data_IF_209764716111
#
_entry.id   IF_209764716111
#
_cell.length_a   1.000
_cell.length_b   1.000
_cell.length_c   1.000
_cell.angle_alpha   90.00
_cell.angle_beta   90.00
_cell.angle_gamma   90.00
#
_symmetry.space_group_name_H-M   'P 1'
#
loop_
_entity.id
_entity.type
_entity.pdbx_description
1 polymer ?
#
# COMPACT_ATOMS: atom_id res chain seq x y z
N UNK A 1 -0.92 15.40 11.83
CA UNK A 1 -0.81 15.12 9.97
C UNK A 1 0.72 15.12 9.80
N UNK A 2 1.11 13.75 9.96
CA UNK A 2 2.79 13.24 10.21
C UNK A 2 2.96 13.43 8.74
N UNK A 3 3.94 14.33 8.36
CA UNK A 3 4.19 14.31 6.81
C UNK A 3 5.41 13.37 6.46
N UNK A 4 5.20 11.96 6.46
CA UNK A 4 6.51 10.94 6.17
C UNK A 4 6.49 10.97 4.83
N UNK A 5 6.82 12.05 4.10
CA UNK A 5 6.72 12.33 2.84
C UNK A 5 8.54 11.87 2.29
N UNK A 6 8.61 11.04 1.72
CA UNK A 6 10.11 10.85 1.36
C UNK A 6 10.46 11.41 -0.34
N UNK A 7 11.39 12.19 -0.78
CA UNK A 7 11.38 12.19 -1.76
C UNK A 7 12.80 11.86 -2.44
N UNK A 8 12.58 10.93 -3.64
CA UNK A 8 13.63 10.34 -3.62
C UNK A 8 13.81 10.75 -5.89
N UNK A 9 14.37 11.38 -5.95
CA UNK A 9 13.95 12.33 -7.44
C UNK A 9 13.18 13.15 -7.46
N UNK A 10 12.40 12.86 -8.73
CA UNK A 10 10.99 13.36 -8.81
C UNK A 10 10.08 12.78 -8.08
N UNK A 11 9.87 12.02 -7.69
CA UNK A 11 9.15 10.84 -7.48
C UNK A 11 9.07 11.03 -5.94
N UNK A 12 7.58 11.24 -4.81
CA UNK A 12 7.08 10.97 -3.88
C UNK A 12 6.43 9.33 -3.27
N UNK A 13 7.43 9.16 -2.06
CA UNK A 13 7.11 7.89 -1.69
C UNK A 13 6.28 8.55 -0.46
N UNK A 14 5.32 7.39 0.06
CA UNK A 14 4.79 7.48 0.94
C UNK A 14 5.38 6.05 2.08
N UNK A 15 5.91 6.75 3.17
CA UNK A 15 6.68 5.37 4.28
C UNK A 15 5.58 5.66 5.61
N UNK A 16 4.67 4.66 5.79
CA UNK A 16 3.88 4.27 6.90
C UNK A 16 4.00 3.17 7.54
N UNK A 17 4.33 3.29 9.50
CA UNK A 17 4.05 2.27 10.57
C UNK A 17 2.68 2.31 11.04
N UNK A 18 1.83 3.81 10.90
CA UNK A 18 0.64 3.49 11.33
C UNK A 18 -0.42 2.47 10.61
N UNK A 19 -0.95 1.98 11.77
CA UNK A 19 -2.45 0.79 11.76
C UNK A 19 -3.55 1.41 10.57
N UNK A 20 -3.57 2.83 10.61
CA UNK A 20 -4.26 3.56 8.99
C UNK A 20 -3.75 4.25 8.48
N UNK A 21 -3.56 4.24 7.11
CA UNK A 21 -3.03 4.77 6.19
C UNK A 21 -3.86 4.96 5.07
N UNK A 22 -3.77 6.28 4.34
CA UNK A 22 -4.45 6.72 3.50
C UNK A 22 -3.73 6.87 2.17
N UNK A 23 -3.62 6.02 0.93
CA UNK A 23 -2.86 6.37 -0.42
C UNK A 23 -3.87 6.25 -1.32
N UNK A 24 -3.68 7.70 -2.08
CA UNK A 24 -4.53 7.87 -3.00
C UNK A 24 -6.05 7.52 -3.07
N UNK A 25 -6.65 7.96 -1.92
CA UNK A 25 -8.22 7.78 -1.99
C UNK A 25 -8.41 6.60 -0.80
N UNK A 26 -7.48 5.76 -0.78
CA UNK A 26 -7.97 3.75 -0.65
C UNK A 26 -7.41 4.25 0.92
N UNK A 27 -7.90 3.53 2.00
CA UNK A 27 -7.67 3.35 3.16
C UNK A 27 -7.25 2.24 3.39
N UNK A 28 -5.61 1.90 3.65
CA UNK A 28 -5.16 0.26 4.39
C UNK A 28 -4.84 0.26 5.98
N UNK A 29 -5.65 -0.42 6.16
CA UNK A 29 -5.40 -1.04 7.48
C UNK A 29 -4.80 -2.15 7.57
N UNK A 30 -3.40 -2.35 8.67
CA UNK A 30 -2.30 -2.52 8.77
C UNK A 30 -2.57 -3.04 9.98
N UNK A 31 -2.08 -4.42 10.26
CA UNK A 31 -1.72 -5.44 11.89
C UNK A 31 -0.58 -4.36 12.03
N UNK A 32 -0.22 -4.25 13.40
CA UNK A 32 1.04 -4.32 14.24
C UNK A 32 2.32 -4.93 13.50
N UNK A 33 3.49 -4.76 13.57
CA UNK A 33 4.68 -4.82 13.02
C UNK A 33 4.92 -4.70 11.81
N UNK A 34 3.74 -4.60 10.79
CA UNK A 34 3.77 -4.17 9.23
C UNK A 34 4.13 -2.57 9.08
N UNK A 35 4.89 -2.62 7.71
CA UNK A 35 5.25 -1.45 7.32
C UNK A 35 4.87 -1.01 5.71
N UNK A 36 4.00 -0.12 5.81
CA UNK A 36 4.07 0.60 3.86
C UNK A 36 5.01 1.27 3.18
N UNK A 37 5.25 0.71 2.14
CA UNK A 37 5.90 1.87 1.25
C UNK A 37 5.01 1.89 0.20
N UNK A 38 4.04 3.97 -0.04
CA UNK A 38 3.66 3.65 -1.22
C UNK A 38 4.66 4.57 -2.12
N UNK A 39 4.10 4.45 -3.86
CA UNK A 39 4.94 5.37 -4.65
C UNK A 39 5.91 4.22 -5.27
N UNK A 40 6.86 5.15 -6.12
CA UNK A 40 7.75 4.98 -7.14
C UNK A 40 8.06 4.02 -8.15
N UNK A 41 6.49 4.00 -8.45
CA UNK A 41 6.12 3.56 -10.05
C UNK A 41 6.83 4.72 -11.24
N UNK A 42 7.53 4.08 -12.17
CA UNK A 42 7.74 4.80 -13.26
C UNK A 42 6.54 5.17 -14.00
N UNK A 43 5.48 4.47 -14.13
CA UNK A 43 3.90 4.75 -14.51
C UNK A 43 3.28 5.41 -14.03
N UNK A 44 3.02 7.15 -14.57
CA UNK A 44 2.18 7.66 -13.81
C UNK A 44 1.17 7.52 -13.58
N UNK A 45 0.09 6.51 -13.69
CA UNK A 45 -1.43 6.02 -13.99
C UNK A 45 -0.94 4.95 -12.99
N UNK A 46 0.42 4.20 -12.26
CA UNK A 46 0.27 3.90 -11.11
C UNK A 46 0.86 4.05 -9.49
N UNK A 47 0.87 3.86 -8.76
CA UNK A 47 1.16 3.65 -7.27
C UNK A 47 1.77 2.45 -7.14
N UNK A 48 2.70 2.13 -7.18
CA UNK A 48 3.23 0.69 -6.21
C UNK A 48 3.06 1.36 -5.26
N UNK A 49 2.57 -0.19 -3.97
CA UNK A 49 2.45 -0.50 -2.55
C UNK A 49 3.49 -1.55 -2.64
N UNK A 50 3.84 -1.42 -1.68
CA UNK A 50 5.19 -2.28 -0.56
C UNK A 50 4.94 -2.92 0.42
N UNK A 51 4.34 -3.78 1.13
CA UNK A 51 4.20 -4.04 2.22
C UNK A 51 5.78 -4.91 3.07
N UNK A 52 5.90 -4.41 4.05
CA UNK A 52 6.93 -5.24 4.93
C UNK A 52 6.94 -5.75 6.32
N UNK A 53 7.14 -6.88 6.31
CA UNK A 53 7.40 -7.06 7.82
C UNK A 53 8.79 -7.07 8.06
N UNK A 54 9.32 -6.10 8.99
CA UNK A 54 11.12 -5.99 9.56
C UNK A 54 11.79 -5.49 8.03
N UNK A 55 12.58 -6.32 7.57
CA UNK A 55 12.99 -6.02 5.78
C UNK A 55 12.71 -6.71 5.18
N UNK A 56 11.60 -7.86 5.26
CA UNK A 56 11.36 -8.45 4.30
C UNK A 56 9.90 -8.17 3.64
N UNK A 57 9.97 -7.76 2.08
CA UNK A 57 9.00 -7.18 1.34
C UNK A 57 7.82 -8.51 1.38
N UNK A 58 6.36 -8.66 2.37
CA UNK A 58 5.33 -9.68 2.34
C UNK A 58 4.25 -9.13 1.30
N UNK A 59 4.27 -8.21 0.93
CA UNK A 59 3.21 -8.00 -0.33
C UNK A 59 3.27 -6.99 -0.97
N UNK A 60 3.26 -6.58 -2.21
CA UNK A 60 2.56 -5.70 -3.25
C UNK A 60 1.83 -5.82 -3.88
N UNK A 61 1.40 -4.47 -4.52
CA UNK A 61 -0.10 -4.27 -4.84
C UNK A 61 0.16 -3.16 -5.61
N UNK A 62 -0.22 -2.98 -7.10
CA UNK A 62 -0.77 -2.01 -7.80
C UNK A 62 -2.17 -0.97 -7.41
N UNK A 63 -2.10 0.33 -7.39
CA UNK A 63 -3.15 1.12 -7.54
C UNK A 63 -3.29 1.38 -8.85
N UNK A 64 -4.30 1.57 -9.96
CA UNK A 64 -4.17 1.65 -11.10
C UNK A 64 -5.20 3.22 -11.29
N UNK A 65 -4.87 4.49 -11.51
CA UNK A 65 -5.24 5.68 -11.68
C UNK A 65 -5.93 5.67 -12.75
N UNK A 66 -7.18 5.82 -12.52
CA UNK A 66 -8.10 5.89 -13.98
C UNK A 66 -8.67 7.43 -13.46
N UNK A 67 -9.55 7.89 -14.57
CA UNK A 67 -9.96 9.56 -14.52
C UNK A 67 -10.88 10.00 -13.70
N UNK A 68 -11.54 8.92 -12.98
CA UNK A 68 -12.57 8.84 -12.00
C UNK A 68 -12.33 8.11 -10.88
N UNK A 69 -11.64 7.11 -10.96
CA UNK A 69 -11.41 6.05 -9.85
C UNK A 69 -10.26 5.35 -9.78
N UNK A 70 -9.50 4.52 -8.83
CA UNK A 70 -8.69 3.79 -8.71
C UNK A 70 -8.69 2.14 -8.58
N UNK A 71 -7.98 0.92 -9.34
CA UNK A 71 -7.96 0.10 -8.84
C UNK A 71 -7.17 -0.40 -8.20
N UNK A 72 -7.31 -1.47 -7.44
CA UNK A 72 -6.16 -2.29 -6.78
C UNK A 72 -5.56 -3.38 -7.45
N UNK A 73 -4.55 -3.63 -8.04
CA UNK A 73 -4.14 -5.39 -8.41
C UNK A 73 -3.06 -5.78 -7.12
N UNK A 74 -3.35 -6.94 -7.14
CA UNK A 74 -1.82 -7.62 -5.95
C UNK A 74 -1.38 -8.03 -7.16
N UNK A 75 -0.37 -8.06 -7.13
CA UNK A 75 1.25 -8.68 -7.62
C UNK A 75 1.51 -9.66 -6.69
N UNK A 76 1.87 -9.96 -5.31
CA UNK A 76 2.58 -10.89 -4.49
C UNK A 76 1.99 -10.39 -2.86
N UNK A 77 1.72 -11.86 -2.71
CA UNK A 77 1.27 -12.00 -1.16
C UNK A 77 2.24 -12.94 -0.37
N UNK A 78 2.57 -12.80 0.83
CA UNK A 78 3.01 -14.02 1.03
C UNK A 78 1.87 -15.44 2.41
N UNK A 79 2.39 -16.30 1.92
CA UNK A 79 1.53 -17.55 2.01
C UNK A 79 1.40 -17.07 3.63
N UNK A 80 1.60 -16.23 4.72
CA UNK A 80 1.35 -16.18 6.22
C UNK A 80 0.59 -14.91 6.36
N UNK A 81 0.69 -14.16 5.08
CA UNK A 81 -0.61 -12.99 5.35
C UNK A 81 -2.23 -13.09 4.67
N UNK A 82 -2.87 -13.06 5.53
CA UNK A 82 -4.11 -12.12 5.29
C UNK A 82 -4.36 -10.84 4.52
N UNK A 83 -4.95 -10.93 3.15
CA UNK A 83 -5.11 -9.82 2.41
C UNK A 83 -6.16 -9.43 2.28
N UNK A 84 -7.01 -8.66 2.65
CA UNK A 84 -8.79 -8.50 2.28
C UNK A 84 -8.82 -7.32 1.10
N UNK A 85 -9.68 -7.27 -0.07
CA UNK A 85 -9.71 -6.03 -0.58
C UNK A 85 -11.33 -5.93 -0.17
N UNK A 86 -11.80 -4.64 -0.07
CA UNK A 86 -13.10 -4.22 -0.09
C UNK A 86 -13.12 -3.34 -1.49
N UNK A 87 -12.82 -3.43 -2.41
CA UNK A 87 -12.83 -1.98 -3.95
C UNK A 87 -14.44 -1.11 -3.46
N UNK A 88 -15.53 -1.60 -3.60
CA UNK A 88 -16.78 -0.77 -2.97
C UNK A 88 -16.31 0.54 -1.82
N UNK A 89 -15.83 0.22 -0.52
CA UNK A 89 -15.47 1.01 0.31
C UNK A 89 -13.81 1.44 0.33
N UNK A 90 -12.85 1.43 -0.52
CA UNK A 90 -11.70 1.57 -1.20
C UNK A 90 -10.66 1.00 0.12
N UNK A 91 -10.89 -0.28 0.43
CA UNK A 91 -10.08 -0.73 1.93
C UNK A 91 -9.80 -1.74 1.33
N UNK A 92 -8.12 -1.61 2.07
CA UNK A 92 -7.06 -2.71 2.19
C UNK A 92 -7.13 -3.01 3.16
N UNK A 93 -6.96 -4.56 4.15
CA UNK A 93 -6.81 -5.08 5.51
C UNK A 93 -5.60 -5.96 4.88
N UNK A 94 -4.54 -5.62 6.07
CA UNK A 94 -3.67 -6.47 6.29
C UNK A 94 -3.50 -7.19 7.18
N UNK A 95 -3.41 -8.19 7.41
CA UNK A 95 -3.16 -8.96 8.78
C UNK A 95 -2.51 -10.46 8.49
N UNK A 96 -1.64 -10.95 9.76
CA UNK A 96 -1.23 -12.10 9.95
C UNK A 96 -1.99 -13.54 9.88
N UNK A 97 -1.94 -14.62 9.04
CA UNK A 97 -2.80 -15.78 9.35
C UNK A 97 -2.36 -16.47 10.95
N UNK A 98 -3.38 -16.83 11.41
CA UNK A 98 -3.33 -17.50 12.61
C UNK A 98 -3.17 -18.81 12.59
#
# INVERSE_FOLDING_TARGET
MNHNGILLGKRHFLYSTASVVEVEGWTFSIAPGFKIIAGGSADPLKTLISIYRESEKVAQLYLHHRKSDSDVTVQAVSSDLLLEIAPAARRVCVEEKG
#
